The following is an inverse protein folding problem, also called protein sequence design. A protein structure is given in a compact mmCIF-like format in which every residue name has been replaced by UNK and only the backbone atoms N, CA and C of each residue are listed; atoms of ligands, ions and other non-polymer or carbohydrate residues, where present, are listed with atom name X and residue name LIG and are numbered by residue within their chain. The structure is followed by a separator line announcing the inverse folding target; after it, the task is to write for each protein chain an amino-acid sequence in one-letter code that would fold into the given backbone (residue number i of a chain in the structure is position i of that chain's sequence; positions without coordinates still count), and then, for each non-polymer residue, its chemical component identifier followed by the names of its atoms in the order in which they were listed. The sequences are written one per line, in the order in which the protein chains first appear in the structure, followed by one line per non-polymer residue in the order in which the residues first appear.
data_IF_718245203500
#
_entry.id   IF_718245203500
#
_cell.length_a   1.000
_cell.length_b   1.000
_cell.length_c   1.000
_cell.angle_alpha   90.00
_cell.angle_beta   90.00
_cell.angle_gamma   90.00
#
_symmetry.space_group_name_H-M   'P 1'
#
loop_
_entity.id
_entity.type
_entity.pdbx_description
1 polymer ?
#
# COMPACT_ATOMS: atom_id res chain seq x y z
N UNK A 1 6.74 77.99 46.82
CA UNK A 1 5.75 77.78 48.22
C UNK A 1 5.89 76.36 48.40
N UNK A 2 6.39 75.60 49.45
CA UNK A 2 6.07 75.91 50.65
C UNK A 2 5.50 74.21 50.68
N UNK A 3 6.73 73.53 51.39
CA UNK A 3 7.12 72.32 52.73
C UNK A 3 5.97 71.74 52.99
N UNK A 4 6.27 70.56 53.20
CA UNK A 4 6.07 69.46 54.71
C UNK A 4 4.70 68.55 53.94
N UNK A 5 5.19 67.00 53.65
CA UNK A 5 5.18 66.32 54.64
C UNK A 5 6.20 65.27 54.60
N UNK A 6 7.17 65.20 55.40
CA UNK A 6 7.97 63.56 55.51
C UNK A 6 6.49 63.02 56.16
N UNK A 7 6.47 61.91 56.36
CA UNK A 7 6.31 60.63 57.25
C UNK A 7 6.02 59.37 56.88
N UNK A 8 7.40 58.50 57.57
CA UNK A 8 7.14 57.35 58.01
C UNK A 8 6.47 56.07 56.35
N UNK A 9 7.56 56.27 55.82
CA UNK A 9 7.95 54.59 55.15
C UNK A 9 9.19 53.83 56.18
N UNK A 10 7.66 52.84 56.67
CA UNK A 10 8.69 51.62 57.57
C UNK A 10 9.07 50.71 56.41
N UNK A 11 10.59 50.34 56.66
CA UNK A 11 11.08 49.21 55.75
C UNK A 11 10.41 47.99 56.58
N UNK A 12 9.24 47.46 55.50
CA UNK A 12 9.33 46.18 55.73
C UNK A 12 10.48 45.34 54.64
N UNK A 13 11.19 44.85 55.33
CA UNK A 13 12.31 44.13 54.57
C UNK A 13 11.58 42.37 54.81
N UNK A 14 10.04 42.63 54.03
CA UNK A 14 10.04 40.83 54.00
C UNK A 14 10.80 40.28 53.14
N UNK A 15 11.73 39.43 53.44
CA UNK A 15 12.43 38.22 53.01
C UNK A 15 11.22 37.48 52.18
N UNK A 16 11.34 37.96 50.62
CA UNK A 16 10.90 36.91 49.65
C UNK A 16 11.51 35.97 49.58
N UNK A 17 11.57 35.18 50.37
CA UNK A 17 11.94 33.56 50.53
C UNK A 17 11.10 32.92 48.91
N UNK A 18 12.14 33.50 47.68
CA UNK A 18 11.62 32.64 46.70
C UNK A 18 11.19 31.29 47.08
N UNK A 19 9.92 30.78 46.84
CA UNK A 19 9.05 29.85 46.55
C UNK A 19 9.83 29.60 45.20
N UNK A 20 10.69 28.31 45.24
CA UNK A 20 11.32 27.77 44.10
C UNK A 20 9.91 26.47 43.97
N UNK A 21 8.98 27.13 43.22
CA UNK A 21 8.46 25.84 42.54
C UNK A 21 9.12 24.88 42.62
N UNK A 22 8.71 24.18 43.54
CA UNK A 22 9.24 22.72 43.20
C UNK A 22 8.69 22.50 42.35
N UNK A 23 9.03 22.00 40.91
CA UNK A 23 8.47 21.14 40.22
C UNK A 23 8.18 19.71 40.80
N UNK A 24 7.09 19.44 40.69
CA UNK A 24 6.59 17.98 41.38
C UNK A 24 8.10 16.89 40.87
N UNK A 25 7.88 15.41 41.70
CA UNK A 25 9.11 15.18 41.06
C UNK A 25 8.89 14.21 39.97
N UNK A 26 7.54 13.92 39.57
CA UNK A 26 6.83 13.62 38.82
C UNK A 26 7.25 14.44 36.97
N UNK A 27 7.41 15.51 37.38
CA UNK A 27 7.80 16.56 36.14
C UNK A 27 9.49 16.10 36.09
N UNK A 28 10.09 16.08 37.20
CA UNK A 28 11.50 15.77 37.03
C UNK A 28 11.59 14.63 36.06
N UNK A 29 10.75 13.30 36.51
CA UNK A 29 10.98 12.11 35.83
C UNK A 29 10.34 12.25 34.74
N UNK A 30 9.59 12.83 34.10
CA UNK A 30 9.28 13.32 33.14
C UNK A 30 10.37 13.61 31.75
N UNK A 31 10.71 14.92 32.23
CA UNK A 31 12.01 15.62 31.57
C UNK A 31 13.28 14.41 31.43
N UNK A 32 13.93 13.42 32.66
CA UNK A 32 14.38 12.93 32.44
C UNK A 32 14.24 11.28 31.61
N UNK A 33 13.01 11.05 31.43
CA UNK A 33 12.40 9.95 30.68
C UNK A 33 12.38 10.82 28.95
N UNK A 34 11.84 12.20 29.09
CA UNK A 34 12.19 13.16 27.53
C UNK A 34 13.69 12.56 27.36
N UNK A 35 14.72 12.50 28.30
CA UNK A 35 16.12 12.63 28.13
C UNK A 35 16.74 10.98 27.69
N UNK A 36 15.82 10.19 27.73
CA UNK A 36 15.82 8.79 27.97
C UNK A 36 17.27 8.44 28.83
N UNK A 37 17.25 9.46 29.92
CA UNK A 37 18.00 8.74 31.30
C UNK A 37 17.07 8.06 32.33
N UNK A 38 17.07 6.86 31.89
CA UNK A 38 16.23 5.53 32.61
C UNK A 38 16.84 5.47 33.90
N UNK A 39 17.92 5.42 34.35
CA UNK A 39 18.32 5.00 35.77
C UNK A 39 18.01 6.02 36.37
N UNK A 40 17.97 7.02 36.16
CA UNK A 40 17.83 8.95 36.95
C UNK A 40 16.35 9.04 37.31
N UNK A 41 15.75 8.79 36.83
CA UNK A 41 14.30 8.62 36.56
C UNK A 41 13.98 7.74 37.45
N UNK A 42 14.13 6.45 37.17
CA UNK A 42 14.16 5.43 38.24
C UNK A 42 14.71 5.38 39.66
N UNK A 43 15.66 5.92 39.88
CA UNK A 43 16.33 6.63 41.32
C UNK A 43 15.17 7.49 42.41
N UNK A 44 14.51 8.37 41.19
CA UNK A 44 13.29 9.51 41.50
C UNK A 44 12.55 8.71 42.22
N UNK A 45 11.95 7.89 41.29
CA UNK A 45 10.81 7.00 41.56
C UNK A 45 10.88 5.45 43.05
N UNK A 46 12.01 5.29 42.77
CA UNK A 46 12.28 4.38 44.09
C UNK A 46 12.32 5.31 45.31
N UNK A 47 13.06 6.18 45.56
CA UNK A 47 13.33 7.17 46.66
C UNK A 47 11.83 7.17 47.06
N UNK A 48 10.84 7.96 46.22
CA UNK A 48 9.74 8.28 46.44
C UNK A 48 8.66 7.13 46.83
N UNK A 49 8.74 5.65 46.20
CA UNK A 49 7.94 4.01 46.72
C UNK A 49 8.74 3.88 47.92
N UNK A 50 9.65 4.02 48.58
CA UNK A 50 10.88 4.13 49.78
C UNK A 50 9.67 5.33 51.45
N UNK A 51 9.39 6.22 50.37
CA UNK A 51 8.86 6.95 51.28
C UNK A 51 6.97 6.77 51.30
N UNK A 52 6.59 6.36 50.42
CA UNK A 52 5.09 6.15 50.72
C UNK A 52 5.16 4.19 49.61
N UNK A 53 5.21 3.28 50.49
CA UNK A 53 5.58 1.65 49.82
C UNK A 53 3.98 1.86 49.20
N UNK A 54 2.62 2.00 49.85
CA UNK A 54 2.04 2.04 49.47
C UNK A 54 0.66 2.59 48.19
N UNK A 55 1.54 3.74 48.41
CA UNK A 55 0.80 4.86 46.98
C UNK A 55 1.19 4.21 45.77
N UNK A 56 -0.13 3.47 45.07
CA UNK A 56 -0.06 3.14 43.73
C UNK A 56 0.30 4.50 42.78
N UNK A 57 -0.19 5.20 42.97
CA UNK A 57 0.27 6.35 41.95
C UNK A 57 2.05 6.50 41.77
N UNK A 58 2.45 6.36 42.85
CA UNK A 58 4.42 6.05 42.52
C UNK A 58 4.40 4.93 42.00
N UNK A 59 3.75 3.46 42.40
CA UNK A 59 3.93 2.43 41.60
C UNK A 59 3.72 2.56 40.31
N UNK A 60 3.05 3.31 40.01
CA UNK A 60 2.63 3.50 38.41
C UNK A 60 3.50 3.91 37.60
N UNK A 61 3.90 5.14 38.19
CA UNK A 61 5.10 5.65 37.40
C UNK A 61 6.39 4.78 37.19
N UNK A 62 6.93 3.89 38.47
CA UNK A 62 7.66 2.89 38.11
C UNK A 62 7.18 1.97 36.84
N UNK A 63 6.07 1.41 36.53
CA UNK A 63 5.49 0.81 35.44
C UNK A 63 5.58 1.31 34.39
N UNK A 64 5.55 2.79 34.21
CA UNK A 64 5.98 3.37 33.38
C UNK A 64 7.21 3.47 32.96
N UNK A 65 8.03 4.04 33.29
CA UNK A 65 10.03 4.11 33.49
C UNK A 65 9.67 2.80 32.89
N UNK A 66 9.35 1.49 33.43
CA UNK A 66 10.11 0.42 33.00
C UNK A 66 9.12 -0.13 31.56
N UNK A 67 8.19 0.50 31.07
CA UNK A 67 7.60 0.65 29.94
C UNK A 67 8.30 1.45 28.89
N UNK A 68 9.00 2.78 29.28
CA UNK A 68 9.36 3.35 28.05
C UNK A 68 10.81 2.54 27.80
N UNK A 69 11.65 2.33 29.15
CA UNK A 69 12.85 1.85 28.77
C UNK A 69 13.12 0.53 28.26
N UNK A 70 11.90 -0.71 28.06
CA UNK A 70 11.93 -1.69 27.39
C UNK A 70 12.04 -2.96 28.00
N UNK A 71 11.90 -2.37 29.58
CA UNK A 71 11.61 -3.66 30.69
C UNK A 71 10.40 -4.16 30.65
N UNK A 72 9.52 -5.13 29.29
CA UNK A 72 8.51 -5.08 29.62
C UNK A 72 7.76 -6.09 30.30
N UNK A 73 8.71 -7.25 30.99
CA UNK A 73 8.38 -8.29 31.74
C UNK A 73 8.61 -7.82 32.97
N UNK A 74 9.47 -6.49 33.61
CA UNK A 74 8.87 -6.19 34.86
C UNK A 74 7.65 -5.01 34.78
N UNK A 75 7.68 -4.37 33.78
CA UNK A 75 6.46 -3.38 34.22
C UNK A 75 4.86 -4.34 33.80
N UNK A 76 4.59 -5.25 33.03
CA UNK A 76 3.94 -6.34 32.74
C UNK A 76 3.36 -6.67 34.74
N UNK A 77 4.68 -7.42 35.85
CA UNK A 77 4.52 -7.20 36.90
C UNK A 77 4.08 -6.74 37.41
N UNK A 78 4.72 -5.54 37.43
CA UNK A 78 4.18 -3.80 38.02
C UNK A 78 2.57 -3.93 37.87
N UNK A 79 2.34 -3.85 36.31
CA UNK A 79 0.87 -3.39 36.56
C UNK A 79 -0.23 -4.45 36.69
N UNK A 80 0.10 -5.55 36.81
CA UNK A 80 -0.52 -6.89 37.64
C UNK A 80 -0.79 -6.31 38.63
N UNK A 81 0.39 -6.38 39.60
CA UNK A 81 0.34 -6.03 41.40
C UNK A 81 -0.40 -4.69 41.52
N UNK A 82 -0.55 -3.98 40.81
CA UNK A 82 -1.19 -2.62 40.95
C UNK A 82 -2.74 -2.69 40.98
N UNK A 83 -3.07 -3.02 39.89
CA UNK A 83 -4.20 -3.62 39.15
C UNK A 83 -5.16 -4.72 40.30
N UNK A 84 -4.18 -5.71 40.59
CA UNK A 84 -4.32 -6.47 42.15
C UNK A 84 -4.81 -5.95 43.15
N UNK A 85 -4.31 -4.73 43.66
CA UNK A 85 -4.80 -3.72 44.59
C UNK A 85 -5.89 -2.71 43.86
N UNK A 86 -5.63 -2.27 42.87
CA UNK A 86 -6.64 -1.10 42.46
C UNK A 86 -6.93 -1.06 40.94
N UNK A 87 -8.26 -2.26 40.74
CA UNK A 87 -8.50 -3.20 39.46
C UNK A 87 -9.24 -1.76 38.74
N UNK A 88 -9.66 -0.70 39.55
CA UNK A 88 -10.85 0.46 38.65
C UNK A 88 -9.96 1.39 38.07
N UNK A 89 -8.67 0.89 37.58
CA UNK A 89 -7.82 2.34 37.34
C UNK A 89 -7.69 2.60 35.82
N UNK A 90 -8.28 3.18 35.27
CA UNK A 90 -7.92 2.93 33.61
C UNK A 90 -6.78 3.56 33.01
N UNK A 91 -6.15 3.98 33.98
CA UNK A 91 -4.73 4.74 33.59
C UNK A 91 -3.79 3.09 33.53
N UNK A 92 -4.03 2.99 34.76
CA UNK A 92 -3.04 1.42 34.84
C UNK A 92 -3.40 0.19 33.32
N UNK A 93 -4.81 0.02 32.99
CA UNK A 93 -5.38 -0.61 32.26
C UNK A 93 -4.99 -0.63 31.11
N UNK A 94 -4.54 0.93 30.70
CA UNK A 94 -3.90 1.27 29.62
C UNK A 94 -2.39 1.42 29.55
N UNK A 95 -2.08 1.28 30.63
CA UNK A 95 -1.05 0.98 30.49
C UNK A 95 0.03 -0.23 30.85
N UNK A 96 -0.73 -1.08 31.21
CA UNK A 96 -0.57 -2.78 30.53
C UNK A 96 -1.37 -3.00 29.05
N UNK A 97 -1.93 -2.69 28.53
CA UNK A 97 -2.20 -2.85 27.13
C UNK A 97 -0.97 -1.92 26.15
N UNK A 98 -0.31 -1.29 27.12
CA UNK A 98 0.95 -0.76 26.27
C UNK A 98 1.78 -1.52 26.22
N UNK A 99 2.19 -2.70 27.13
CA UNK A 99 2.86 -3.40 27.36
C UNK A 99 3.04 -4.65 26.57
N UNK A 100 1.34 -5.19 26.37
CA UNK A 100 1.29 -6.26 26.35
C UNK A 100 1.49 -5.65 24.28
N UNK A 101 1.39 -4.77 23.93
CA UNK A 101 1.48 -4.30 22.28
C UNK A 101 2.62 -4.39 22.34
N UNK A 102 3.37 -3.87 22.89
CA UNK A 102 4.70 -3.75 22.82
C UNK A 102 5.69 -4.76 22.71
N UNK A 103 5.06 -5.90 24.12
CA UNK A 103 5.56 -7.62 23.51
C UNK A 103 4.43 -8.39 22.17
N UNK A 104 3.96 -7.66 21.42
CA UNK A 104 3.37 -7.94 20.10
C UNK A 104 1.88 -9.19 20.86
N UNK A 105 1.93 -9.34 22.20
CA UNK A 105 0.76 -9.46 22.28
C UNK A 105 -0.28 -8.84 22.06
N UNK A 106 -1.36 -8.62 21.00
CA UNK A 106 -1.66 -7.67 20.37
C UNK A 106 -3.09 -7.87 20.98
N UNK A 107 -3.51 -9.21 21.24
CA UNK A 107 -5.22 -9.64 21.54
C UNK A 107 -5.15 -9.18 22.99
N UNK A 108 -4.57 -9.54 23.68
CA UNK A 108 -4.40 -9.04 25.72
C UNK A 108 -4.49 -7.72 25.80
N UNK A 109 -3.58 -7.10 25.08
CA UNK A 109 -3.54 -5.37 24.83
C UNK A 109 -5.06 -4.94 24.53
N UNK A 110 -5.58 -5.63 23.49
CA UNK A 110 -6.92 -4.96 23.41
C UNK A 110 -7.72 -5.00 24.41
N UNK A 111 -8.15 -6.62 24.77
CA UNK A 111 -8.86 -6.79 26.04
C UNK A 111 -8.69 -6.05 27.29
N UNK A 112 -7.35 -5.22 27.08
CA UNK A 112 -6.63 -4.39 28.44
C UNK A 112 -7.60 -3.26 28.24
N UNK A 113 -7.32 -2.59 27.37
CA UNK A 113 -7.56 -1.48 26.01
C UNK A 113 -9.54 -1.19 26.40
N UNK A 114 -9.96 -2.38 26.42
CA UNK A 114 -11.20 -2.88 26.05
C UNK A 114 -11.73 -2.52 28.07
N UNK A 115 -11.41 -3.06 28.54
CA UNK A 115 -11.46 -3.20 29.88
C UNK A 115 -11.44 -0.98 30.55
N UNK A 116 -10.41 -0.75 30.03
CA UNK A 116 -10.07 0.14 30.37
C UNK A 116 -11.12 1.63 29.95
N UNK A 117 -11.71 1.33 28.50
CA UNK A 117 -12.99 1.84 28.41
C UNK A 117 -14.58 2.17 28.72
N UNK A 118 -14.26 -0.02 29.41
CA UNK A 118 -15.64 0.12 30.14
C UNK A 118 -15.45 1.06 31.57
N UNK A 119 -14.31 1.14 32.31
CA UNK A 119 -14.17 1.99 33.39
C UNK A 119 -14.69 3.38 32.86
N UNK A 120 -13.57 4.23 32.05
CA UNK A 120 -14.28 5.30 31.85
C UNK A 120 -14.53 5.40 30.23
N UNK A 121 -15.82 5.37 29.50
CA UNK A 121 -16.43 5.53 28.24
C UNK A 121 -16.12 6.95 27.44
N UNK A 122 -15.58 7.83 28.61
CA UNK A 122 -15.88 9.52 28.20
C UNK A 122 -14.58 10.27 27.75
N UNK A 123 -12.90 9.14 27.85
CA UNK A 123 -12.09 9.64 27.54
C UNK A 123 -11.90 9.28 26.58
N UNK A 124 -11.19 10.20 25.51
CA UNK A 124 -11.15 10.68 24.28
C UNK A 124 -9.33 9.39 23.55
N UNK A 125 -8.52 9.73 24.73
CA UNK A 125 -7.35 8.73 24.76
C UNK A 125 -7.74 7.18 24.71
N UNK A 126 -8.18 7.13 25.68
CA UNK A 126 -8.74 5.35 25.93
C UNK A 126 -9.68 5.15 24.28
N UNK A 127 -10.52 6.08 24.28
CA UNK A 127 -11.08 5.74 23.07
C UNK A 127 -10.19 5.62 22.00
N UNK A 128 -9.44 6.36 21.20
CA UNK A 128 -8.25 6.74 20.20
C UNK A 128 -7.14 5.17 20.20
N UNK A 129 -6.50 4.82 21.88
CA UNK A 129 -6.30 3.96 22.00
C UNK A 129 -6.33 2.16 21.21
N UNK A 130 -8.18 2.51 21.57
CA UNK A 130 -9.05 1.05 21.20
C UNK A 130 -9.09 1.48 19.71
N UNK A 131 -9.36 2.15 19.27
CA UNK A 131 -9.16 2.19 17.82
C UNK A 131 -7.89 2.03 16.82
N UNK A 132 -7.47 1.90 17.69
CA UNK A 132 -5.60 1.89 16.85
C UNK A 132 -5.51 0.51 17.04
N UNK A 133 -5.98 -0.13 18.28
CA UNK A 133 -5.93 -1.78 18.46
C UNK A 133 -6.83 -2.47 17.56
N UNK A 134 -7.89 -1.62 17.62
CA UNK A 134 -8.95 -2.72 16.47
C UNK A 134 -8.51 -2.82 15.30
N UNK A 135 -7.95 -1.45 14.81
CA UNK A 135 -7.01 -1.38 13.76
C UNK A 135 -5.80 -2.78 13.62
N UNK A 136 -4.97 -2.37 14.35
CA UNK A 136 -4.23 -3.07 14.36
C UNK A 136 -4.39 -4.99 14.15
N UNK A 137 -5.75 -5.26 14.70
CA UNK A 137 -6.19 -6.30 14.81
C UNK A 137 -7.22 -6.90 13.55
N UNK A 138 -6.98 -5.98 12.24
CA UNK A 138 -8.17 -5.73 11.26
C UNK A 138 -9.31 -5.80 11.38
N UNK A 139 -9.97 -5.41 12.64
CA UNK A 139 -11.02 -4.65 12.64
C UNK A 139 -11.72 -2.96 12.25
N UNK A 140 -11.47 -3.14 10.94
CA UNK A 140 -11.46 -0.99 10.68
C UNK A 140 -12.93 -0.98 10.88
N UNK A 141 -13.92 -1.16 10.67
CA UNK A 141 -15.26 -1.13 10.80
C UNK A 141 -15.30 -0.73 12.90
N UNK A 142 -15.00 -1.01 13.34
CA UNK A 142 -14.91 -0.89 15.05
C UNK A 142 -13.80 0.03 15.31
N UNK A 143 -13.23 0.22 14.64
CA UNK A 143 -12.13 1.08 14.73
C UNK A 143 -12.27 2.62 14.48
N UNK A 144 -12.89 2.49 13.44
CA UNK A 144 -13.41 3.89 12.92
C UNK A 144 -14.51 4.46 13.57
N UNK A 145 -15.91 3.39 14.95
CA UNK A 145 -16.72 3.92 15.45
C UNK A 145 -15.95 4.62 16.71
N UNK A 146 -14.96 4.30 17.21
CA UNK A 146 -14.33 4.53 18.16
C UNK A 146 -13.71 5.53 18.17
N UNK A 147 -12.76 5.66 16.85
CA UNK A 147 -12.23 7.08 16.54
C UNK A 147 -13.10 8.05 16.45
N UNK A 148 -14.24 8.01 15.57
CA UNK A 148 -15.62 8.78 15.67
C UNK A 148 -15.80 9.09 17.26
N UNK A 149 -16.24 8.74 18.04
CA UNK A 149 -16.68 8.39 19.42
C UNK A 149 -15.50 9.60 20.33
N UNK A 150 -14.26 9.19 19.81
CA UNK A 150 -13.14 10.05 20.65
C UNK A 150 -13.70 11.37 20.34
N UNK A 151 -13.23 11.56 18.86
CA UNK A 151 -13.82 13.23 17.92
C UNK A 151 -14.76 13.94 18.31
N UNK A 152 -15.64 13.06 18.62
CA UNK A 152 -17.59 13.44 19.41
C UNK A 152 -16.91 14.38 20.87
N UNK A 153 -15.82 13.92 21.32
CA UNK A 153 -15.62 14.43 22.88
C UNK A 153 -14.56 15.10 22.99
N UNK A 154 -13.61 15.21 21.98
CA UNK A 154 -12.20 16.11 21.56
C UNK A 154 -12.42 16.16 20.07
N UNK A 155 -12.52 17.37 19.39
CA UNK A 155 -12.24 17.27 17.95
C UNK A 155 -10.75 17.73 17.55
N UNK A 156 -9.70 17.80 18.84
CA UNK A 156 -8.69 18.03 18.13
C UNK A 156 -7.87 16.80 18.68
N UNK A 157 -8.26 15.70 19.29
CA UNK A 157 -7.76 14.51 19.20
C UNK A 157 -6.88 13.92 17.98
N UNK A 158 -5.23 14.48 18.12
CA UNK A 158 -4.18 14.08 16.92
C UNK A 158 -4.45 12.45 16.68
N UNK A 159 -4.79 11.95 17.46
CA UNK A 159 -4.78 10.22 17.42
C UNK A 159 -5.42 9.61 16.66
N UNK A 160 -6.97 10.46 17.24
CA UNK A 160 -8.23 9.56 16.42
C UNK A 160 -8.57 10.62 15.13
N UNK A 161 -7.86 11.38 14.83
CA UNK A 161 -7.70 12.23 13.38
C UNK A 161 -6.85 11.39 12.60
N UNK A 162 -5.70 11.08 12.88
CA UNK A 162 -4.53 10.09 12.13
C UNK A 162 -5.58 8.72 12.01
N UNK A 163 -5.56 8.31 12.91
CA UNK A 163 -6.64 7.07 13.00
C UNK A 163 -7.49 6.94 11.92
N UNK A 164 -8.59 8.12 11.79
CA UNK A 164 -9.39 8.33 10.89
C UNK A 164 -9.08 8.00 9.13
N UNK A 165 -8.14 9.27 9.36
CA UNK A 165 -7.68 9.19 8.07
C UNK A 165 -6.55 7.98 7.39
N UNK A 166 -6.01 7.02 8.50
CA UNK A 166 -5.23 5.83 7.98
C UNK A 166 -6.65 4.72 7.75
N UNK A 167 -7.77 5.22 8.20
CA UNK A 167 -9.06 4.16 7.73
C UNK A 167 -9.45 4.37 6.51
N UNK A 168 -9.38 5.45 6.10
CA UNK A 168 -10.01 5.85 4.63
C UNK A 168 -9.38 4.74 4.12
N UNK A 169 -9.54 3.91 3.37
CA UNK A 169 -9.51 3.01 2.66
C UNK A 169 -8.55 3.06 1.54
N UNK A 170 -7.32 2.34 1.23
CA UNK A 170 -7.14 2.20 0.34
C UNK A 170 -7.92 2.40 -1.00
N UNK A 171 -8.30 2.97 -1.77
CA UNK A 171 -8.83 3.28 -2.80
C UNK A 171 -8.73 1.23 -3.39
N UNK A 172 -10.08 0.82 -3.24
CA UNK A 172 -10.02 -0.68 -3.50
C UNK A 172 -10.58 -0.78 -4.80
N UNK A 173 -10.65 0.19 -5.36
CA UNK A 173 -11.35 -0.06 -7.17
C UNK A 173 -10.48 0.75 -7.75
N UNK A 174 -10.65 0.26 -9.24
CA UNK A 174 -9.70 1.12 -10.16
C UNK A 174 -10.73 0.47 -11.45
N UNK A 175 -11.09 1.89 -11.85
CA UNK A 175 -11.34 2.30 -13.12
C UNK A 175 -10.36 2.64 -14.01
N UNK A 176 -9.89 2.19 -15.27
CA UNK A 176 -9.04 2.31 -16.53
C UNK A 176 -9.82 2.53 -17.69
N UNK A 177 -9.56 3.35 -17.95
CA UNK A 177 -10.26 3.78 -19.55
C UNK A 177 -8.80 3.84 -20.55
N UNK A 178 -8.90 3.62 -21.72
CA UNK A 178 -7.97 3.35 -23.10
C UNK A 178 -8.37 3.72 -24.84
N UNK A 179 -7.45 4.59 -25.40
CA UNK A 179 -7.65 4.92 -26.54
C UNK A 179 -6.31 3.94 -27.13
N UNK A 180 -6.28 3.44 -28.62
CA UNK A 180 -4.73 2.87 -28.96
C UNK A 180 -5.18 3.44 -30.38
N UNK A 181 -4.33 3.81 -31.02
CA UNK A 181 -4.41 3.77 -32.74
C UNK A 181 -3.14 2.87 -33.22
N UNK A 182 -3.35 1.96 -34.52
CA UNK A 182 -2.32 1.82 -35.06
C UNK A 182 -2.12 1.85 -36.39
N UNK A 183 -1.25 2.69 -36.85
CA UNK A 183 -1.02 3.37 -38.06
C UNK A 183 -0.12 2.07 -39.00
N UNK A 184 -0.66 2.32 -40.31
CA UNK A 184 0.63 0.87 -41.03
C UNK A 184 0.56 1.81 -42.69
N UNK A 185 1.95 1.21 -43.23
CA UNK A 185 2.07 2.12 -43.95
C UNK A 185 1.37 0.66 -45.47
N UNK A 186 0.27 -0.14 -45.08
CA UNK A 186 -0.08 -0.97 -45.91
C UNK A 186 -1.51 -1.50 -46.17
N UNK A 187 -1.78 -1.20 -44.66
CA UNK A 187 -3.54 -0.98 -44.63
C UNK A 187 -4.14 0.35 -43.85
N UNK A 188 -5.36 0.32 -43.69
CA UNK A 188 -5.83 1.25 -42.93
C UNK A 188 -4.91 1.28 -41.44
N UNK A 189 -5.66 2.41 -40.48
CA UNK A 189 -5.56 2.67 -39.12
C UNK A 189 -6.42 1.51 -38.64
N UNK A 190 -6.13 0.75 -37.76
CA UNK A 190 -6.72 0.32 -36.38
C UNK A 190 -6.91 1.35 -35.01
N UNK A 191 -7.93 1.32 -34.54
CA UNK A 191 -8.48 1.94 -33.82
C UNK A 191 -8.91 0.92 -32.46
N UNK A 192 -8.30 1.18 -30.91
CA UNK A 192 -9.14 0.23 -30.07
C UNK A 192 -9.15 1.32 -28.83
N UNK A 193 -10.24 1.26 -27.94
CA UNK A 193 -11.15 1.15 -27.33
C UNK A 193 -11.69 0.87 -26.10
N UNK A 194 -11.16 0.78 -24.61
CA UNK A 194 -11.54 -0.09 -23.82
C UNK A 194 -11.85 0.69 -22.36
N UNK A 195 -12.61 -0.05 -21.54
CA UNK A 195 -12.63 0.12 -20.21
C UNK A 195 -12.81 -0.94 -19.35
N UNK A 196 -12.13 -0.76 -18.17
CA UNK A 196 -12.07 -1.97 -16.95
C UNK A 196 -12.35 -1.17 -15.80
N UNK A 197 -12.87 -2.50 -15.23
CA UNK A 197 -12.77 -2.23 -13.20
C UNK A 197 -11.86 -3.09 -13.05
N UNK A 198 -11.27 -2.72 -12.02
CA UNK A 198 -10.20 -3.75 -11.34
C UNK A 198 -11.19 -3.89 -9.54
N UNK A 199 -11.39 -4.63 -8.94
CA UNK A 199 -11.87 -4.58 -7.37
C UNK A 199 -10.78 -5.26 -6.37
N UNK A 200 -10.67 -4.94 -5.62
CA UNK A 200 -9.68 -5.72 -4.50
C UNK A 200 -11.14 -5.94 -3.30
N UNK A 201 -11.27 -7.08 -3.22
CA UNK A 201 -12.75 -7.27 -2.04
C UNK A 201 -12.12 -7.68 -1.22
N UNK A 202 -11.11 -8.27 -0.93
CA UNK A 202 -10.28 -8.43 0.20
C UNK A 202 -8.67 -8.62 -0.13
N UNK A 203 -7.74 -8.74 1.26
CA UNK A 203 -6.84 -8.66 0.70
C UNK A 203 -6.21 -9.98 -0.42
N UNK A 204 -7.00 -11.06 -0.37
CA UNK A 204 -6.64 -12.38 -1.32
C UNK A 204 -6.96 -12.12 -2.65
N UNK A 205 -8.54 -11.53 -2.21
CA UNK A 205 -9.12 -11.55 -3.80
C UNK A 205 -9.30 -10.46 -4.29
N UNK A 206 -8.65 -10.68 -5.84
CA UNK A 206 -9.03 -8.95 -6.58
C UNK A 206 -9.96 -10.19 -8.22
N UNK A 207 -10.80 -9.02 -8.71
CA UNK A 207 -11.47 -9.33 -9.64
C UNK A 207 -11.21 -7.99 -10.71
N UNK A 208 -11.16 -8.24 -12.51
CA UNK A 208 -11.40 -7.59 -13.08
C UNK A 208 -12.23 -7.79 -14.13
N UNK A 209 -13.07 -6.91 -14.26
CA UNK A 209 -14.08 -6.80 -15.17
C UNK A 209 -13.87 -5.76 -16.98
N UNK A 210 -13.76 -5.86 -17.94
CA UNK A 210 -13.30 -4.91 -18.93
C UNK A 210 -14.06 -5.39 -20.45
N UNK A 211 -14.63 -4.12 -21.19
CA UNK A 211 -15.47 -4.40 -22.18
C UNK A 211 -14.22 -3.37 -22.98
N UNK A 212 -14.14 -3.69 -24.30
CA UNK A 212 -13.18 -2.79 -25.36
C UNK A 212 -14.04 -3.11 -27.31
N UNK A 213 -13.84 -1.91 -27.88
CA UNK A 213 -14.34 -2.15 -28.88
C UNK A 213 -12.82 -1.87 -30.02
N UNK A 214 -13.03 -1.95 -30.99
CA UNK A 214 -11.66 -2.85 -32.16
C UNK A 214 -12.70 -2.59 -33.42
N UNK A 215 -12.00 -1.40 -33.66
CA UNK A 215 -11.77 -1.02 -35.37
C UNK A 215 -10.65 -1.65 -35.87
N UNK A 216 -11.03 -2.62 -36.88
CA UNK A 216 -9.44 -3.54 -37.92
C UNK A 216 -10.03 -3.80 -38.96
N UNK A 217 -9.30 -3.31 -40.32
CA UNK A 217 -9.53 -3.54 -41.36
C UNK A 217 -11.00 -3.13 -41.57
N UNK A 218 -11.78 -2.51 -41.61
CA UNK A 218 -13.05 -2.06 -41.59
C UNK A 218 -14.04 -3.08 -40.92
N UNK A 219 -13.90 -3.67 -40.16
CA UNK A 219 -14.64 -4.31 -39.17
C UNK A 219 -14.47 -4.29 -37.80
N UNK A 220 -15.50 -3.99 -37.03
CA UNK A 220 -15.87 -3.20 -35.86
C UNK A 220 -16.41 -4.53 -35.15
N UNK A 221 -15.84 -4.69 -33.72
CA UNK A 221 -15.93 -5.83 -33.13
C UNK A 221 -15.99 -5.62 -31.53
N UNK A 222 -16.49 -6.25 -30.69
CA UNK A 222 -16.49 -5.54 -29.12
C UNK A 222 -16.52 -7.21 -28.53
N UNK A 223 -15.54 -7.20 -27.25
CA UNK A 223 -15.34 -7.93 -26.76
C UNK A 223 -15.20 -7.71 -25.05
N UNK A 224 -15.23 -8.61 -24.19
CA UNK A 224 -15.96 -8.49 -22.60
C UNK A 224 -15.16 -9.21 -22.12
N UNK A 225 -14.16 -9.20 -21.10
CA UNK A 225 -13.14 -9.73 -20.79
C UNK A 225 -13.53 -9.47 -19.34
N UNK A 226 -13.19 -10.91 -18.56
CA UNK A 226 -13.72 -10.96 -16.71
C UNK A 226 -11.94 -11.75 -16.27
N UNK A 227 -11.40 -11.84 -15.23
CA UNK A 227 -10.47 -12.40 -14.42
C UNK A 227 -11.03 -12.11 -12.79
N UNK A 228 -10.24 -13.36 -12.30
CA UNK A 228 -10.16 -13.49 -10.35
C UNK A 228 -8.89 -13.71 -10.91
N UNK A 229 -7.94 -13.15 -9.75
CA UNK A 229 -6.68 -13.37 -8.82
C UNK A 229 -7.24 -13.44 -7.64
N UNK A 230 -6.65 -14.79 -7.39
CA UNK A 230 -6.53 -15.39 -5.91
C UNK A 230 -4.68 -15.16 -5.33
N UNK A 231 -4.63 -14.16 -4.32
CA UNK A 231 -3.19 -14.23 -3.46
C UNK A 231 -3.23 -14.93 -2.61
N UNK A 232 -1.88 -15.68 -2.44
CA UNK A 232 -1.31 -17.03 -1.76
C UNK A 232 -0.57 -16.65 -1.25
N UNK A 233 -0.72 -16.44 0.63
CA UNK A 233 0.66 -15.82 1.09
C UNK A 233 1.62 -16.52 1.30
N UNK A 234 3.00 -16.42 0.85
CA UNK A 234 3.92 -17.04 0.39
C UNK A 234 4.03 -17.45 -0.50
N UNK A 235 3.34 -17.88 -1.23
CA UNK A 235 3.41 -18.39 -2.63
C UNK A 235 2.97 -17.78 -4.00
N UNK A 236 2.56 -16.16 -3.85
CA UNK A 236 2.44 -15.67 -4.93
C UNK A 236 0.69 -15.45 -5.15
N UNK A 237 0.59 -15.25 -6.56
CA UNK A 237 -0.77 -14.94 -6.37
C UNK A 237 -1.21 -15.70 -7.91
N UNK A 238 -2.23 -16.28 -8.02
CA UNK A 238 -2.78 -17.36 -9.41
C UNK A 238 -3.87 -15.97 -9.94
N UNK A 239 -3.79 -15.27 -11.50
CA UNK A 239 -5.26 -14.88 -12.00
C UNK A 239 -5.88 -16.17 -13.20
N UNK A 240 -7.42 -16.42 -13.18
CA UNK A 240 -7.64 -16.99 -14.16
C UNK A 240 -8.89 -16.05 -14.61
N UNK A 241 -8.94 -16.46 -15.99
CA UNK A 241 -9.38 -15.40 -16.76
C UNK A 241 -10.14 -15.60 -18.20
N UNK A 242 -11.28 -14.92 -18.96
CA UNK A 242 -11.35 -15.45 -20.12
C UNK A 242 -12.24 -13.73 -20.83
N UNK A 243 -12.38 -14.07 -21.82
CA UNK A 243 -13.11 -13.02 -22.44
C UNK A 243 -14.10 -13.54 -23.62
N UNK A 244 -15.22 -12.97 -23.97
CA UNK A 244 -16.13 -13.40 -24.77
C UNK A 244 -16.37 -11.96 -26.35
N UNK A 245 -16.44 -12.49 -27.19
CA UNK A 245 -16.46 -11.52 -28.44
C UNK A 245 -17.78 -12.67 -29.29
N UNK A 246 -18.51 -11.22 -30.24
CA UNK A 246 -19.71 -11.76 -31.20
C UNK A 246 -18.63 -12.49 -32.26
N UNK A 247 -19.27 -13.73 -32.73
CA UNK A 247 -18.64 -13.87 -34.19
C UNK A 247 -18.28 -12.87 -35.21
N UNK A 248 -16.91 -12.63 -35.32
CA UNK A 248 -16.21 -11.82 -36.36
C UNK A 248 -14.75 -12.49 -36.66
N UNK A 249 -14.44 -12.24 -37.83
CA UNK A 249 -13.02 -12.38 -38.35
C UNK A 249 -11.65 -11.80 -37.79
N UNK A 250 -11.91 -10.82 -37.26
CA UNK A 250 -11.22 -9.40 -36.42
C UNK A 250 -10.39 -9.62 -35.11
N UNK A 251 -10.90 -10.34 -34.36
CA UNK A 251 -11.01 -10.89 -32.91
C UNK A 251 -10.91 -12.18 -32.47
N UNK A 252 -10.49 -12.75 -31.19
CA UNK A 252 -11.03 -14.15 -30.83
C UNK A 252 -12.95 -14.38 -30.28
N UNK A 253 -13.36 -15.24 -30.97
CA UNK A 253 -14.67 -15.28 -30.01
C UNK A 253 -14.60 -15.39 -28.71
N UNK A 254 -13.30 -16.19 -28.23
CA UNK A 254 -13.44 -16.74 -27.35
C UNK A 254 -12.13 -17.00 -26.70
N UNK A 255 -11.87 -16.36 -25.42
CA UNK A 255 -10.58 -16.31 -24.59
C UNK A 255 -9.89 -17.35 -23.60
N UNK A 256 -9.19 -17.79 -22.77
CA UNK A 256 -9.28 -18.24 -21.74
C UNK A 256 -7.51 -18.35 -21.34
N UNK A 257 -7.31 -17.41 -20.01
CA UNK A 257 -5.94 -17.41 -19.60
C UNK A 257 -6.14 -17.85 -18.18
N UNK A 258 -4.65 -18.34 -17.83
CA UNK A 258 -4.35 -18.44 -16.70
C UNK A 258 -2.63 -17.54 -16.25
N UNK A 259 -2.52 -17.00 -15.17
CA UNK A 259 -1.36 -16.93 -14.85
C UNK A 259 -0.74 -16.79 -13.37
N UNK A 260 0.10 -16.60 -13.01
CA UNK A 260 0.92 -17.52 -12.29
C UNK A 260 1.95 -16.28 -12.45
N UNK A 261 2.19 -15.34 -11.04
CA UNK A 261 3.66 -14.49 -10.54
C UNK A 261 3.75 -14.83 -9.17
N UNK A 262 4.94 -14.56 -8.93
CA UNK A 262 5.62 -14.80 -7.63
C UNK A 262 6.77 -13.79 -7.47
N UNK A 263 6.77 -12.72 -6.37
CA UNK A 263 7.56 -11.62 -6.54
C UNK A 263 8.46 -11.94 -5.20
N UNK A 264 9.63 -11.74 -5.08
CA UNK A 264 10.97 -12.43 -3.64
C UNK A 264 11.67 -10.44 -3.43
N UNK A 265 11.88 -10.35 -2.55
CA UNK A 265 12.73 -9.31 -1.98
C UNK A 265 13.62 -10.09 -1.61
N UNK A 266 15.00 -9.78 -2.42
CA UNK A 266 16.37 -10.19 -2.64
C UNK A 266 17.12 -9.69 -1.28
N UNK A 267 17.02 -8.15 -1.50
CA UNK A 267 17.93 -7.29 -0.59
C UNK A 267 17.90 -5.87 -0.37
N UNK A 268 18.00 -5.21 1.24
CA UNK A 268 17.41 -3.70 0.89
C UNK A 268 18.65 -2.79 0.60
N UNK A 269 19.69 -3.14 0.60
CA UNK A 269 21.05 -2.58 0.04
C UNK A 269 21.78 -2.73 -1.25
N UNK A 270 21.36 -3.82 -2.35
CA UNK A 270 22.10 -4.71 -2.98
C UNK A 270 21.74 -4.26 -4.22
N UNK A 271 22.45 -4.37 -5.29
CA UNK A 271 22.24 -3.86 -6.77
C UNK A 271 20.72 -4.98 -7.23
N UNK A 272 20.39 -5.91 -6.69
CA UNK A 272 19.41 -6.59 -6.75
C UNK A 272 18.32 -6.67 -5.87
N UNK A 273 17.01 -5.76 -5.79
CA UNK A 273 16.35 -5.85 -4.47
C UNK A 273 15.32 -6.35 -4.85
N UNK A 274 15.18 -6.99 -5.75
CA UNK A 274 13.74 -7.78 -5.84
C UNK A 274 13.59 -8.49 -7.22
N UNK A 275 13.07 -9.92 -7.14
CA UNK A 275 12.86 -10.70 -8.70
C UNK A 275 11.49 -10.78 -8.36
N UNK A 276 11.07 -10.62 -9.75
CA UNK A 276 9.29 -11.40 -10.02
C UNK A 276 9.43 -11.99 -10.95
N UNK A 277 8.76 -13.57 -10.90
CA UNK A 277 8.83 -13.79 -12.51
C UNK A 277 7.06 -14.60 -12.38
N UNK A 278 7.01 -14.19 -13.56
CA UNK A 278 5.79 -14.50 -14.08
C UNK A 278 5.51 -15.31 -15.00
N UNK A 279 4.57 -16.53 -14.94
CA UNK A 279 4.14 -17.30 -15.90
C UNK A 279 2.85 -17.91 -16.48
N UNK A 280 2.57 -17.80 -17.58
CA UNK A 280 1.15 -17.26 -18.35
C UNK A 280 0.95 -18.74 -19.48
N UNK A 281 -0.58 -18.88 -19.61
CA UNK A 281 -0.47 -19.19 -21.00
C UNK A 281 -2.26 -18.84 -20.94
N UNK A 282 -2.02 -18.41 -22.64
CA UNK A 282 -3.67 -17.62 -22.85
C UNK A 282 -4.42 -18.68 -24.17
N UNK A 283 -5.52 -18.87 -24.62
CA UNK A 283 -6.03 -19.74 -25.59
C UNK A 283 -6.81 -18.91 -26.13
N UNK A 284 -6.94 -18.99 -27.39
CA UNK A 284 -7.50 -17.88 -28.26
C UNK A 284 -8.47 -18.44 -29.29
N UNK A 285 -9.43 -18.55 -29.66
CA UNK A 285 -10.31 -19.23 -30.42
C UNK A 285 -11.01 -18.36 -31.19
N UNK A 286 -10.47 -18.17 -32.59
CA UNK A 286 -11.10 -17.50 -33.70
C UNK A 286 -11.94 -18.18 -34.68
N UNK A 287 -12.59 -17.76 -35.65
CA UNK A 287 -13.67 -18.24 -36.34
C UNK A 287 -12.48 -19.64 -37.04
N UNK A 288 -11.39 -19.14 -38.03
CA UNK A 288 -10.45 -19.40 -38.61
C UNK A 288 -9.27 -20.46 -38.03
N UNK A 289 -9.28 -20.33 -36.51
CA UNK A 289 -8.17 -20.53 -36.02
C UNK A 289 -7.71 -20.86 -34.49
N UNK A 290 -6.82 -21.55 -33.91
CA UNK A 290 -6.56 -21.63 -32.24
C UNK A 290 -5.43 -21.27 -32.08
N UNK A 291 -4.87 -20.53 -31.06
CA UNK A 291 -4.03 -20.10 -31.11
C UNK A 291 -3.39 -20.61 -29.20
N UNK A 292 -2.39 -21.05 -28.78
CA UNK A 292 -2.17 -20.95 -27.54
C UNK A 292 -0.51 -20.34 -27.51
N UNK A 293 -0.79 -19.36 -26.20
CA UNK A 293 0.76 -18.93 -26.14
C UNK A 293 1.15 -19.09 -24.78
N UNK A 294 2.22 -19.47 -24.71
CA UNK A 294 2.97 -19.64 -23.27
C UNK A 294 3.84 -18.75 -23.21
N UNK A 295 3.65 -17.95 -22.41
CA UNK A 295 4.78 -16.45 -21.43
C UNK A 295 5.74 -17.17 -20.27
N UNK A 296 6.91 -16.51 -20.12
CA UNK A 296 7.48 -16.42 -19.39
C UNK A 296 8.23 -15.09 -19.35
N UNK A 297 8.32 -14.65 -18.04
CA UNK A 297 8.88 -13.31 -17.40
C UNK A 297 9.55 -12.77 -16.71
N UNK A 298 10.67 -12.47 -16.51
CA UNK A 298 11.25 -12.31 -15.06
C UNK A 298 11.17 -10.52 -15.26
N UNK A 299 10.98 -9.97 -13.90
CA UNK A 299 11.61 -8.57 -13.79
C UNK A 299 12.63 -8.54 -11.89
N UNK A 300 13.69 -7.98 -12.91
CA UNK A 300 14.06 -7.37 -11.88
C UNK A 300 14.04 -5.92 -11.52
N UNK A 301 13.98 -5.78 -9.86
CA UNK A 301 14.15 -4.66 -9.24
C UNK A 301 15.36 -3.82 -8.46
N UNK A 302 15.89 -2.84 -9.98
CA UNK A 302 16.88 -2.25 -9.02
C UNK A 302 17.08 -0.77 -8.10
N UNK A 303 18.05 -0.52 -7.79
CA UNK A 303 18.19 1.09 -6.78
C UNK A 303 17.20 1.54 -7.26
N UNK A 304 16.51 3.05 -6.52
CA UNK A 304 16.50 3.95 -7.20
C UNK A 304 15.02 3.80 -8.00
N UNK A 305 14.44 2.69 -8.35
CA UNK A 305 12.93 2.54 -8.80
C UNK A 305 13.26 2.38 -10.08
N UNK A 306 14.86 1.47 -10.17
CA UNK A 306 14.66 0.96 -11.59
C UNK A 306 14.22 -0.82 -11.81
N UNK A 307 13.75 -1.05 -12.83
CA UNK A 307 13.41 -2.15 -13.36
C UNK A 307 13.71 -2.76 -14.63
N UNK A 308 13.84 -3.71 -14.66
CA UNK A 308 14.86 -4.55 -16.01
C UNK A 308 13.70 -5.82 -16.27
N UNK A 309 13.16 -5.95 -17.23
CA UNK A 309 12.04 -7.00 -17.75
C UNK A 309 12.65 -7.71 -18.56
N UNK A 310 13.00 -9.13 -18.75
CA UNK A 310 12.59 -9.75 -19.92
C UNK A 310 11.50 -11.01 -20.01
N UNK A 311 10.90 -10.90 -21.08
CA UNK A 311 9.76 -11.69 -21.67
C UNK A 311 10.20 -12.95 -22.23
N UNK A 312 9.77 -13.84 -22.07
CA UNK A 312 9.94 -15.11 -23.51
C UNK A 312 8.41 -15.47 -23.72
N UNK A 313 8.06 -15.60 -25.11
CA UNK A 313 7.12 -16.08 -25.60
C UNK A 313 7.00 -16.97 -26.69
N UNK A 314 6.45 -17.87 -26.65
CA UNK A 314 6.32 -18.96 -27.57
C UNK A 314 4.35 -19.03 -27.89
N UNK A 315 3.96 -18.54 -28.93
CA UNK A 315 2.83 -19.21 -29.65
C UNK A 315 2.74 -20.75 -30.65
N UNK A 316 2.06 -21.23 -30.29
CA UNK A 316 1.60 -22.51 -30.85
C UNK A 316 0.18 -21.84 -31.79
N UNK A 317 0.06 -21.63 -33.28
CA UNK A 317 -0.83 -21.58 -34.24
C UNK A 317 -1.56 -22.71 -34.73
N UNK A 318 -2.57 -22.91 -34.64
CA UNK A 318 -3.16 -24.18 -35.47
C UNK A 318 -4.21 -23.20 -36.64
N UNK A 319 -4.10 -22.98 -37.95
CA UNK A 319 -4.78 -22.69 -38.88
C UNK A 319 -5.37 -24.06 -39.09
N UNK A 320 -6.90 -23.73 -39.09
CA UNK A 320 -7.77 -24.76 -39.51
C UNK A 320 -7.32 -25.35 -41.12
N UNK A 321 -6.68 -26.58 -41.23
CA UNK A 321 -5.90 -26.78 -42.56
C UNK A 321 -4.84 -26.79 -43.22
N UNK A 322 -3.56 -25.76 -42.77
CA UNK A 322 -2.02 -25.49 -42.99
C UNK A 322 -1.62 -26.33 -41.84
N UNK A 323 -1.44 -26.99 -40.79
CA UNK A 323 -0.38 -27.09 -39.80
C UNK A 323 -0.64 -26.36 -38.63
N UNK A 324 0.24 -27.33 -37.63
CA UNK A 324 0.57 -26.27 -36.43
C UNK A 324 1.97 -26.16 -36.16
N UNK A 325 2.36 -24.38 -36.05
CA UNK A 325 3.93 -23.58 -35.94
C UNK A 325 3.66 -23.24 -35.01
N UNK A 326 5.00 -23.54 -34.64
CA UNK A 326 5.50 -22.52 -32.89
C UNK A 326 6.45 -21.62 -33.94
N UNK A 327 5.76 -20.25 -32.69
CA UNK A 327 6.37 -18.87 -33.42
C UNK A 327 6.92 -18.41 -31.46
N UNK A 328 8.90 -18.45 -31.51
CA UNK A 328 9.06 -18.00 -30.53
C UNK A 328 9.48 -16.19 -30.59
N UNK A 329 9.05 -15.64 -29.41
CA UNK A 329 9.12 -14.33 -29.73
C UNK A 329 10.02 -13.39 -28.26
N UNK A 330 10.59 -12.26 -27.75
CA UNK A 330 11.49 -12.25 -26.83
C UNK A 330 11.10 -10.52 -26.63
N UNK A 331 11.34 -10.41 -25.33
CA UNK A 331 11.06 -8.62 -24.91
C UNK A 331 11.87 -8.30 -24.18
N UNK A 332 12.71 -7.39 -24.42
CA UNK A 332 13.54 -7.03 -22.72
C UNK A 332 12.84 -5.27 -22.70
N UNK A 333 12.46 -4.63 -21.40
CA UNK A 333 11.59 -3.53 -21.29
C UNK A 333 12.72 -2.86 -19.79
N UNK A 334 13.23 -1.69 -19.97
CA UNK A 334 14.05 -1.09 -19.18
C UNK A 334 13.24 0.29 -18.27
N UNK A 335 12.33 -0.14 -17.07
CA UNK A 335 11.44 1.05 -16.25
C UNK A 335 12.48 1.76 -15.31
N UNK A 336 12.49 3.88 -15.56
CA UNK A 336 13.17 4.00 -14.42
C UNK A 336 12.22 5.26 -14.41
N UNK A 337 12.64 6.00 -13.32
CA UNK A 337 11.94 7.42 -12.66
C UNK A 337 12.74 8.17 -13.38
N UNK A 338 11.76 9.57 -14.22
CA UNK A 338 12.24 10.69 -14.83
C UNK A 338 12.35 11.76 -14.00
N UNK A 339 11.32 12.00 -13.19
CA UNK A 339 11.10 13.91 -12.31
C UNK A 339 9.91 13.23 -11.32
N UNK A 340 9.82 14.35 -10.19
CA UNK A 340 9.57 14.40 -8.99
C UNK A 340 9.78 13.34 -7.77
N UNK A 341 9.08 13.51 -6.77
CA UNK A 341 9.18 13.12 -5.60
C UNK A 341 8.57 11.54 -5.32
N UNK A 342 8.71 10.90 -4.99
CA UNK A 342 7.81 9.48 -5.29
C UNK A 342 7.91 9.16 -6.67
N UNK A 343 8.76 9.03 -7.16
CA UNK A 343 8.26 8.22 -8.61
C UNK A 343 6.90 8.92 -9.79
N UNK A 344 6.53 10.23 -9.30
CA UNK A 344 5.47 10.72 -9.65
C UNK A 344 5.34 10.45 -11.56
N UNK A 345 6.58 10.75 -12.09
CA UNK A 345 6.76 10.59 -13.73
C UNK A 345 8.12 9.44 -14.07
N UNK A 346 7.27 8.16 -14.34
CA UNK A 346 8.03 7.05 -14.63
C UNK A 346 7.99 6.99 -16.37
N UNK A 347 9.12 6.56 -16.86
CA UNK A 347 9.54 6.10 -18.23
C UNK A 347 9.81 5.13 -18.48
N UNK A 348 9.76 4.72 -19.28
CA UNK A 348 10.09 2.60 -19.97
C UNK A 348 10.25 3.01 -21.08
N UNK A 349 11.31 2.25 -21.65
CA UNK A 349 12.01 1.77 -23.44
C UNK A 349 11.95 0.16 -23.27
N UNK A 350 11.96 -0.23 -24.79
CA UNK A 350 11.71 -1.38 -24.98
C UNK A 350 12.06 -1.99 -26.56
N UNK A 351 12.32 -3.11 -26.49
CA UNK A 351 12.92 -3.61 -27.65
C UNK A 351 12.63 -4.98 -27.69
N UNK A 352 11.34 -5.26 -28.72
CA UNK A 352 11.25 -6.89 -28.87
C UNK A 352 11.48 -7.38 -30.13
N UNK A 353 11.58 -8.76 -30.38
CA UNK A 353 12.01 -9.31 -31.61
C UNK A 353 10.80 -10.56 -31.75
N UNK A 354 10.18 -10.81 -32.49
CA UNK A 354 9.60 -12.04 -32.99
C UNK A 354 8.79 -12.23 -34.32
N UNK A 355 8.07 -12.96 -34.58
CA UNK A 355 6.98 -13.63 -35.36
C UNK A 355 5.63 -13.05 -35.35
N UNK A 356 5.26 -12.58 -34.22
CA UNK A 356 4.06 -11.36 -33.98
C UNK A 356 4.17 -10.11 -33.29
N UNK A 357 2.86 -9.59 -32.96
CA UNK A 357 2.97 -8.10 -32.78
C UNK A 357 2.72 -8.44 -30.69
N UNK A 358 4.09 -7.87 -30.04
CA UNK A 358 3.82 -7.98 -28.88
C UNK A 358 2.72 -6.93 -28.75
N UNK A 359 2.41 -5.60 -28.99
CA UNK A 359 1.55 -4.37 -28.82
C UNK A 359 0.20 -5.40 -28.80
N UNK A 360 0.03 -5.95 -29.80
CA UNK A 360 -1.31 -6.53 -29.98
C UNK A 360 -1.20 -7.85 -29.93
N UNK A 361 -1.56 -9.17 -29.08
CA UNK A 361 -1.30 -10.90 -28.73
C UNK A 361 -2.35 -11.01 -29.70
N UNK A 362 -3.81 -10.28 -30.05
CA UNK A 362 -4.56 -10.82 -31.25
C UNK A 362 -4.58 -10.62 -32.69
N UNK A 363 -3.23 -10.28 -33.01
CA UNK A 363 -2.85 -10.08 -34.55
C UNK A 363 -2.08 -11.41 -34.69
N UNK A 364 -2.45 -11.81 -35.71
CA UNK A 364 -2.15 -12.93 -36.38
C UNK A 364 -0.82 -12.87 -37.51
N UNK A 365 -0.01 -13.21 -37.76
CA UNK A 365 0.87 -12.92 -38.90
C UNK A 365 1.73 -13.95 -38.80
N UNK A 366 2.28 -14.16 -40.00
CA UNK A 366 3.54 -15.40 -40.67
C UNK A 366 4.53 -14.14 -41.07
N UNK A 367 4.89 -13.68 -40.08
CA UNK A 367 6.35 -12.22 -40.21
C UNK A 367 7.13 -12.02 -39.66
N UNK A 368 8.26 -11.85 -39.32
CA UNK A 368 9.22 -11.30 -38.37
C UNK A 368 9.19 -9.72 -38.08
N UNK A 369 9.23 -9.50 -36.71
CA UNK A 369 9.18 -8.44 -36.40
C UNK A 369 10.20 -7.82 -35.38
N UNK A 370 10.52 -6.73 -35.35
CA UNK A 370 11.38 -6.09 -34.89
C UNK A 370 10.99 -4.64 -33.90
N UNK A 371 10.42 -4.15 -32.93
CA UNK A 371 9.89 -3.55 -32.41
C UNK A 371 10.65 -2.62 -31.04
N UNK A 372 10.43 -1.40 -31.47
CA UNK A 372 11.03 -0.30 -30.31
C UNK A 372 10.10 0.09 -29.81
N UNK A 373 10.66 0.37 -28.73
CA UNK A 373 8.96 1.73 -28.21
C UNK A 373 9.59 2.21 -26.62
N UNK A 374 8.39 3.25 -26.13
CA UNK A 374 9.06 4.20 -25.06
C UNK A 374 7.21 4.43 -24.74
N UNK A 375 7.29 4.31 -22.86
CA UNK A 375 5.94 4.46 -22.77
C UNK A 375 6.40 5.26 -21.31
N UNK A 376 5.40 6.20 -20.95
CA UNK A 376 5.54 7.47 -20.25
C UNK A 376 4.06 7.36 -19.25
N UNK A 377 4.59 7.20 -17.68
CA UNK A 377 3.34 7.23 -16.54
C UNK A 377 3.88 8.30 -15.67
N UNK A 378 2.60 9.10 -16.02
CA UNK A 378 2.56 10.35 -14.64
C UNK A 378 0.98 9.97 -13.81
N UNK A 379 1.73 10.20 -12.84
CA UNK A 379 0.65 10.37 -11.78
C UNK A 379 0.18 12.01 -11.40
N UNK A 380 -1.22 11.84 -11.96
CA UNK A 380 -1.83 13.25 -11.57
C UNK A 380 -1.74 13.83 -9.82
N UNK A 381 -2.65 12.82 -9.18
CA UNK A 381 -2.92 13.02 -7.96
C UNK A 381 -2.71 11.28 -7.06
N UNK A 382 -3.25 11.20 -5.79
CA UNK A 382 -2.96 9.83 -5.30
C UNK A 382 -3.76 8.86 -6.02
N UNK A 383 -4.63 9.17 -6.25
CA UNK A 383 -5.38 8.13 -7.21
C UNK A 383 -5.94 8.08 -8.24
N UNK A 384 -5.11 9.18 -9.57
CA UNK A 384 -5.28 9.39 -10.70
C UNK A 384 -4.06 9.24 -11.56
N UNK A 385 -3.78 8.69 -12.50
CA UNK A 385 -2.78 8.27 -13.50
C UNK A 385 -3.09 8.36 -14.76
N UNK A 386 -2.35 8.89 -15.46
CA UNK A 386 -2.23 9.11 -16.93
C UNK A 386 -1.09 8.00 -17.55
N UNK A 387 -1.02 7.57 -18.37
CA UNK A 387 -0.02 7.02 -19.28
C UNK A 387 -0.20 6.89 -20.85
N UNK A 388 0.90 6.89 -21.47
CA UNK A 388 1.08 6.65 -23.10
C UNK A 388 1.86 6.23 -23.87
N UNK A 389 1.77 5.53 -24.88
CA UNK A 389 3.30 4.77 -25.20
C UNK A 389 2.96 4.72 -26.79
N UNK A 390 4.58 4.69 -27.68
CA UNK A 390 4.48 4.60 -28.38
C UNK A 390 5.56 3.48 -29.17
N UNK A 391 5.32 3.17 -30.21
CA UNK A 391 5.71 1.56 -30.77
C UNK A 391 5.81 2.05 -32.10
N UNK A 392 7.43 1.82 -32.65
CA UNK A 392 7.67 1.38 -34.01
C UNK A 392 7.82 0.04 -34.18
N UNK A 393 7.34 -0.75 -35.45
CA UNK A 393 7.54 -2.07 -35.45
C UNK A 393 7.91 -2.16 -36.91
N UNK A 394 9.12 -2.39 -37.48
CA UNK A 394 9.42 -3.14 -38.49
C UNK A 394 8.80 -4.62 -38.91
N UNK A 395 8.41 -5.29 -39.88
CA UNK A 395 7.95 -6.44 -40.35
C UNK A 395 9.01 -6.80 -42.29
N UNK A 396 8.12 -7.89 -42.04
CA UNK A 396 9.13 -8.58 -42.99
C UNK A 396 8.36 -8.01 -44.33
N UNK A 397 9.05 -8.00 -45.42
CA UNK A 397 8.24 -7.35 -46.56
C UNK A 397 8.07 -6.27 -46.37
N UNK A 398 9.06 -5.25 -45.76
CA UNK A 398 8.74 -3.56 -45.66
C UNK A 398 8.01 -3.31 -44.99
N UNK A 399 7.17 -4.07 -44.30
CA UNK A 399 5.90 -3.40 -43.59
C UNK A 399 6.38 -2.57 -42.56
N UNK A 400 5.64 -1.49 -42.30
CA UNK A 400 6.01 -1.06 -40.91
C UNK A 400 4.68 -0.62 -40.33
N UNK A 401 4.56 -0.62 -39.13
CA UNK A 401 3.60 -0.13 -37.83
C UNK A 401 4.10 0.80 -37.12
N UNK A 402 3.36 1.52 -37.04
CA UNK A 402 3.41 2.90 -35.72
C UNK A 402 2.21 2.97 -34.48
N UNK A 403 2.30 2.48 -33.36
CA UNK A 403 1.53 2.48 -32.22
C UNK A 403 1.48 3.65 -31.25
N UNK A 404 -0.02 4.07 -31.00
CA UNK A 404 -0.12 4.74 -30.15
C UNK A 404 -1.12 4.00 -28.98
N UNK A 405 -0.62 4.62 -28.00
CA UNK A 405 -1.64 4.52 -26.46
C UNK A 405 -1.85 5.34 -25.69
N UNK A 406 -3.42 5.53 -24.93
CA UNK A 406 -3.43 6.15 -24.24
C UNK A 406 -3.95 5.55 -23.08
N UNK A 407 -4.26 6.14 -21.78
CA UNK A 407 -4.58 5.43 -20.40
C UNK A 407 -4.73 6.57 -19.63
N UNK A 408 -5.97 6.64 -19.08
CA UNK A 408 -6.37 6.99 -17.87
C UNK A 408 -6.87 5.94 -16.54
N UNK A 409 -6.75 6.03 -15.15
CA UNK A 409 -6.90 4.96 -14.28
C UNK A 409 -7.31 6.17 -12.75
N UNK A 410 -8.18 5.86 -12.38
CA UNK A 410 -8.81 6.99 -11.67
C UNK A 410 -9.07 5.24 -10.19
N UNK A 411 -9.10 5.63 -8.95
CA UNK A 411 -8.88 4.92 -7.64
C UNK A 411 -9.71 5.82 -6.93
N UNK A 412 -10.69 4.54 -6.18
CA UNK A 412 -11.89 5.32 -5.68
C UNK A 412 -12.61 4.30 -4.48
#
# INVERSE_FOLDING_TARGET
MILRTLARIGIFCTLAWGQQLTLGWQEDVRRLAAAQDWGAAMRIVDREISRAPRDMDVRTWRARILTWSGSLAEAEHEYGEILAAAPNDPDNWMGLATVYTRQGRTQEGLRAVEHAVQLDSRRPDLLAAYGRLLRTVNRPREAKVEFQRALELDPHNAEAQAGLRSLHTEPRHEMRVGVGTDFFNFTDANHDEGVSVTSDWTAHWRTNVGWGSYQRAGTDAEKFIASVTGKLPGWGALTLGGATARDNSVIPKCEAFFEYDHGRRLSADGVFRGLEVVYGQHWYWYTTARILTINGSAIVYLPREWTWALALNGAQSDFYGTGVEWRPAGLTRLGFPIAGEAGRLKGNVFFAVGTENFAQLDQIGRFSSRTVGAGLRFRLTATQEVAGFTAYQMRSQDRKQTSLGFTYAVRF
#
